data_IF_559220266715
#
_entry.id   IF_559220266715
#
_cell.length_a   1.000
_cell.length_b   1.000
_cell.length_c   1.000
_cell.angle_alpha   90.00
_cell.angle_beta   90.00
_cell.angle_gamma   90.00
#
_symmetry.space_group_name_H-M   'P 1'
#
loop_
_entity.id
_entity.type
_entity.pdbx_description
1 polymer ?
#
# COMPACT_ATOMS: atom_id res chain seq x y z
N UNK A 1 17.37 15.64 5.80
CA UNK A 1 16.45 14.75 6.01
C UNK A 1 16.96 13.69 5.52
N UNK A 2 16.56 12.36 5.87
CA UNK A 2 16.88 10.94 5.90
C UNK A 2 16.19 11.12 4.20
N UNK A 3 17.29 10.37 3.35
CA UNK A 3 17.04 9.85 1.82
C UNK A 3 16.15 8.51 2.02
N UNK A 4 16.18 7.76 2.98
CA UNK A 4 15.80 6.61 3.13
C UNK A 4 15.40 6.33 4.85
N UNK A 5 14.86 5.64 5.15
CA UNK A 5 13.95 5.31 6.36
C UNK A 5 14.12 3.23 6.58
N UNK A 6 14.72 2.99 7.21
CA UNK A 6 14.35 1.69 7.76
C UNK A 6 13.91 1.38 9.23
N UNK A 7 13.33 0.47 9.57
CA UNK A 7 12.97 0.59 10.93
C UNK A 7 12.69 -0.74 11.10
N UNK A 8 13.47 -1.39 12.26
CA UNK A 8 13.92 -2.66 12.54
C UNK A 8 12.58 -3.12 13.44
N UNK A 9 12.04 -3.76 14.02
CA UNK A 9 10.47 -4.22 14.52
C UNK A 9 10.88 -5.51 14.59
N UNK A 10 11.14 -5.85 16.19
CA UNK A 10 11.26 -6.93 16.71
C UNK A 10 10.62 -7.73 17.29
N UNK A 11 9.51 -7.15 17.35
CA UNK A 11 7.80 -7.55 17.93
C UNK A 11 6.74 -6.78 17.64
N UNK A 12 5.53 -7.75 16.88
CA UNK A 12 4.53 -7.03 16.12
C UNK A 12 3.18 -7.81 16.81
N UNK A 13 2.24 -6.93 16.60
CA UNK A 13 0.91 -7.92 16.71
C UNK A 13 0.38 -8.22 15.77
N UNK A 14 -0.43 -9.51 15.35
CA UNK A 14 -0.42 -9.92 14.16
C UNK A 14 -1.92 -10.76 14.43
N UNK A 15 -2.64 -9.85 13.07
CA UNK A 15 -4.17 -10.52 13.21
C UNK A 15 -4.29 -11.37 12.21
N UNK A 16 -4.76 -12.40 12.77
CA UNK A 16 -4.99 -13.57 11.09
C UNK A 16 -6.91 -13.24 11.15
N UNK A 17 -6.83 -12.20 10.12
CA UNK A 17 -8.58 -12.39 9.36
C UNK A 17 -9.30 -13.88 9.11
N UNK A 18 -8.51 -15.00 8.90
CA UNK A 18 -9.35 -16.21 8.09
C UNK A 18 -9.52 -16.77 9.75
N UNK A 19 -8.88 -16.77 10.95
CA UNK A 19 -9.12 -17.79 12.15
C UNK A 19 -9.63 -16.34 13.42
N UNK A 20 -10.17 -15.66 12.75
CA UNK A 20 -10.08 -14.46 13.46
C UNK A 20 -9.29 -14.32 14.68
N UNK A 21 -8.17 -14.92 14.98
CA UNK A 21 -6.96 -14.75 15.76
C UNK A 21 -6.36 -13.48 15.86
N UNK A 22 -5.29 -13.30 17.25
CA UNK A 22 -4.87 -12.21 17.39
C UNK A 22 -3.50 -12.74 17.85
N UNK A 23 -2.03 -12.42 17.74
CA UNK A 23 -1.00 -12.91 18.22
C UNK A 23 0.02 -11.66 18.69
N UNK A 24 0.87 -11.93 19.54
CA UNK A 24 1.62 -11.20 20.06
C UNK A 24 2.60 -11.81 19.66
N UNK A 25 4.03 -11.72 18.94
CA UNK A 25 5.23 -11.88 18.53
C UNK A 25 6.43 -11.31 18.72
N UNK A 26 7.68 -11.82 19.46
CA UNK A 26 8.51 -11.42 19.25
C UNK A 26 9.79 -11.79 19.08
N UNK A 27 11.27 -11.37 18.98
CA UNK A 27 12.24 -12.02 18.74
C UNK A 27 13.02 -12.62 20.66
N UNK A 28 13.62 -13.41 20.11
CA UNK A 28 13.97 -14.44 21.41
C UNK A 28 15.21 -12.78 21.96
N UNK A 29 14.60 -12.77 23.44
CA UNK A 29 15.35 -11.79 24.14
C UNK A 29 14.51 -10.27 24.37
N UNK A 30 13.59 -10.43 23.71
CA UNK A 30 12.84 -9.38 23.19
C UNK A 30 11.13 -9.30 24.59
N UNK A 31 11.61 -9.80 25.65
CA UNK A 31 10.35 -10.11 26.60
C UNK A 31 9.54 -9.09 26.81
N UNK A 32 10.71 -8.16 27.17
CA UNK A 32 9.65 -6.27 27.40
C UNK A 32 8.75 -6.17 26.53
N UNK A 33 9.52 -6.15 25.35
CA UNK A 33 8.11 -5.37 24.32
C UNK A 33 7.61 -6.19 23.76
N UNK A 34 7.80 -7.72 24.64
CA UNK A 34 6.58 -8.62 24.01
C UNK A 34 5.04 -8.35 25.18
N UNK A 35 5.80 -8.17 26.44
CA UNK A 35 4.80 -8.04 27.63
C UNK A 35 3.82 -6.54 27.19
N UNK A 36 4.85 -5.25 26.52
CA UNK A 36 4.37 -3.82 26.73
C UNK A 36 3.30 -4.25 25.39
N UNK A 37 3.50 -4.86 24.11
CA UNK A 37 2.67 -4.72 22.87
C UNK A 37 1.59 -5.80 23.69
N UNK A 38 1.37 -6.82 24.78
CA UNK A 38 0.21 -7.46 24.92
C UNK A 38 -0.27 -6.62 25.69
N UNK A 39 -0.17 -6.04 26.60
CA UNK A 39 -0.88 -4.53 27.43
C UNK A 39 -1.53 -3.90 26.09
N UNK A 40 -0.73 -2.98 25.07
CA UNK A 40 -1.15 -2.19 24.34
C UNK A 40 -2.44 -3.03 23.76
N UNK A 41 -2.10 -4.67 23.09
CA UNK A 41 -3.32 -5.06 22.57
C UNK A 41 -4.18 -5.52 23.25
N UNK A 42 -4.49 -5.40 24.58
CA UNK A 42 -5.61 -5.77 25.24
C UNK A 42 -6.28 -4.54 25.69
N UNK A 43 -5.75 -2.93 25.38
CA UNK A 43 -6.55 -1.76 25.45
C UNK A 43 -7.56 -1.53 24.45
N UNK A 44 -8.89 -0.80 24.86
CA UNK A 44 -9.68 -0.60 23.75
C UNK A 44 -9.36 0.37 22.97
N UNK A 45 -9.27 0.60 21.79
CA UNK A 45 -9.10 1.16 20.90
C UNK A 45 -9.50 2.16 20.11
N UNK A 46 -9.73 3.37 19.77
CA UNK A 46 -10.59 3.97 18.93
C UNK A 46 -11.35 3.65 17.89
N UNK A 47 -12.20 3.68 18.34
CA UNK A 47 -12.70 3.46 16.39
C UNK A 47 -12.22 4.20 15.49
N UNK A 48 -11.41 3.28 14.40
CA UNK A 48 -10.93 3.30 13.79
C UNK A 48 -11.85 4.58 12.51
N UNK A 49 -11.21 5.49 12.09
CA UNK A 49 -12.11 7.08 11.45
C UNK A 49 -12.70 7.74 11.59
N UNK A 50 -12.57 7.81 13.04
CA UNK A 50 -13.13 9.14 13.41
C UNK A 50 -12.17 10.01 13.49
N UNK A 51 -13.17 11.54 13.03
CA UNK A 51 -12.55 12.20 12.84
C UNK A 51 -12.02 12.76 11.67
N UNK A 52 -12.64 11.85 10.62
CA UNK A 52 -12.30 12.05 9.20
C UNK A 52 -14.01 12.77 8.63
N UNK A 53 -12.72 14.24 7.86
CA UNK A 53 -13.05 15.00 7.02
C UNK A 53 -13.10 15.06 5.64
N UNK A 54 -13.83 15.38 4.54
CA UNK A 54 -13.47 15.36 3.10
C UNK A 54 -12.33 16.64 3.00
N UNK A 55 -11.33 16.37 2.02
CA UNK A 55 -10.50 17.72 2.18
C UNK A 55 -11.30 19.00 1.33
N UNK A 56 -10.95 20.13 1.64
CA UNK A 56 -11.52 21.00 0.89
C UNK A 56 -11.19 21.49 0.07
N UNK A 57 -10.03 21.33 -0.71
CA UNK A 57 -9.38 21.22 -2.29
C UNK A 57 -9.06 20.08 -2.58
N UNK A 58 -9.07 19.87 -3.79
CA UNK A 58 -7.92 18.54 -4.14
C UNK A 58 -7.00 19.35 -5.68
N UNK A 59 -5.82 19.69 -5.69
CA UNK A 59 -5.16 20.09 -6.63
C UNK A 59 -4.27 18.74 -7.60
N UNK A 60 -4.11 18.92 -9.09
CA UNK A 60 -2.88 18.07 -9.53
C UNK A 60 -2.78 18.69 -10.44
N UNK A 61 -0.85 18.25 -10.08
CA UNK A 61 0.11 18.66 -11.65
C UNK A 61 -0.35 18.58 -12.87
N UNK A 62 0.03 19.66 -13.13
CA UNK A 62 -0.73 20.12 -15.06
C UNK A 62 -0.74 19.13 -15.69
N UNK A 63 -2.05 18.38 -16.35
CA UNK A 63 -2.55 16.77 -17.18
C UNK A 63 -1.28 17.27 -18.50
N UNK A 64 -0.13 18.12 -18.89
CA UNK A 64 0.31 18.53 -19.93
C UNK A 64 1.56 17.38 -19.68
N UNK A 65 1.76 18.06 -18.29
CA UNK A 65 3.65 17.34 -17.93
C UNK A 65 3.64 15.96 -18.27
N UNK A 66 2.46 15.57 -17.99
CA UNK A 66 2.22 13.86 -17.54
C UNK A 66 2.23 13.25 -19.12
N UNK A 67 1.35 13.70 -19.50
CA UNK A 67 1.41 13.18 -21.34
C UNK A 67 2.54 13.55 -22.05
N UNK A 68 2.96 14.71 -22.28
CA UNK A 68 4.19 15.29 -22.40
C UNK A 68 5.80 14.08 -22.08
N UNK A 69 5.06 13.89 -20.43
CA UNK A 69 6.28 12.97 -20.15
C UNK A 69 6.27 11.14 -20.62
N UNK A 70 4.86 11.08 -20.93
CA UNK A 70 4.37 9.60 -21.79
C UNK A 70 4.81 9.81 -22.94
N UNK A 71 5.14 11.16 -23.41
CA UNK A 71 5.38 11.00 -24.87
C UNK A 71 6.89 10.85 -25.35
N UNK A 72 7.70 11.16 -24.60
CA UNK A 72 9.18 11.14 -24.41
C UNK A 72 9.24 9.66 -23.77
N UNK A 73 8.93 8.94 -22.71
CA UNK A 73 8.88 7.73 -23.14
C UNK A 73 8.86 6.70 -23.57
N UNK A 74 7.88 6.88 -24.78
CA UNK A 74 7.63 6.24 -26.05
C UNK A 74 8.79 6.44 -26.75
N UNK A 75 9.21 7.71 -26.70
CA UNK A 75 10.67 7.92 -27.48
C UNK A 75 11.62 7.05 -27.27
N UNK A 76 12.12 6.65 -25.99
CA UNK A 76 12.78 6.07 -25.21
C UNK A 76 12.20 4.46 -25.09
N UNK A 77 11.64 4.28 -25.20
CA UNK A 77 11.13 2.77 -25.77
C UNK A 77 11.72 2.29 -27.14
N UNK A 78 11.17 3.18 -28.01
CA UNK A 78 11.45 2.98 -29.50
C UNK A 78 12.91 3.07 -29.76
N UNK A 79 13.67 3.83 -28.87
CA UNK A 79 15.39 4.15 -29.32
C UNK A 79 16.08 3.11 -28.50
N UNK A 80 14.94 2.27 -27.56
CA UNK A 80 16.37 1.09 -26.86
C UNK A 80 16.83 1.60 -25.38
N UNK A 81 16.19 2.60 -25.37
CA UNK A 81 17.28 3.37 -24.04
C UNK A 81 16.31 2.96 -22.96
N UNK A 82 15.24 2.35 -22.66
CA UNK A 82 14.77 1.85 -21.97
C UNK A 82 13.75 0.73 -22.14
N UNK A 83 13.16 -0.21 -21.41
CA UNK A 83 11.96 -1.01 -21.41
C UNK A 83 11.30 -1.30 -20.74
N UNK A 84 11.10 -0.15 -19.78
CA UNK A 84 10.09 -0.01 -18.72
C UNK A 84 10.58 1.12 -17.87
N UNK A 85 9.33 2.10 -17.80
CA UNK A 85 9.55 3.90 -16.81
C UNK A 85 7.96 3.91 -16.14
N UNK A 86 8.43 3.97 -14.73
CA UNK A 86 7.18 3.68 -13.84
C UNK A 86 6.95 5.72 -13.93
N UNK A 87 5.89 6.39 -14.75
CA UNK A 87 6.13 7.99 -14.67
C UNK A 87 4.42 7.96 -13.66
N UNK A 88 4.73 9.13 -12.57
CA UNK A 88 3.50 9.23 -11.68
C UNK A 88 3.45 10.66 -12.00
N UNK A 89 2.11 11.26 -11.67
CA UNK A 89 1.37 12.58 -10.76
C UNK A 89 1.35 12.52 -10.01
N UNK A 90 1.21 14.06 -9.44
CA UNK A 90 0.95 14.20 -8.04
C UNK A 90 -0.38 14.90 -8.16
N UNK A 91 -0.79 14.18 -6.92
CA UNK A 91 -2.34 15.20 -6.49
C UNK A 91 -2.06 15.71 -5.16
N UNK A 92 -2.72 16.59 -4.85
CA UNK A 92 -2.62 17.32 -3.53
C UNK A 92 -3.76 17.66 -3.36
N UNK A 93 -4.21 17.47 -1.55
CA UNK A 93 -5.77 17.76 -0.92
C UNK A 93 -4.77 18.89 0.03
N UNK A 94 -5.47 19.61 0.56
CA UNK A 94 -6.26 20.70 1.51
C UNK A 94 -7.25 20.26 2.44
N UNK A 95 -6.81 20.43 3.59
CA UNK A 95 -7.66 19.84 4.93
C UNK A 95 -8.14 21.04 5.99
N UNK A 96 -9.27 21.37 6.16
CA UNK A 96 -9.88 22.53 6.74
C UNK A 96 -8.82 22.17 8.61
N UNK A 97 -8.70 20.93 8.96
CA UNK A 97 -7.88 21.02 10.04
C UNK A 97 -6.82 19.76 9.85
N UNK A 98 -5.57 19.30 10.43
CA UNK A 98 -5.21 18.11 10.85
C UNK A 98 -5.89 17.29 10.76
N UNK A 99 -5.85 16.40 9.35
CA UNK A 99 -6.02 14.91 9.37
C UNK A 99 -5.23 13.73 10.33
N UNK A 100 -6.26 13.25 11.27
CA UNK A 100 -5.40 11.97 11.50
C UNK A 100 -4.60 10.86 10.70
N UNK A 101 -3.27 10.76 10.10
CA UNK A 101 -3.20 9.55 9.86
C UNK A 101 -4.20 7.88 9.82
N UNK A 102 -4.30 7.94 11.27
CA UNK A 102 -4.98 6.64 11.30
C UNK A 102 -6.72 6.84 10.55
N UNK A 103 -6.93 7.80 10.43
CA UNK A 103 -8.34 8.20 10.18
C UNK A 103 -8.69 8.55 8.54
N UNK A 104 -7.23 8.78 7.71
CA UNK A 104 -6.64 8.83 6.42
C UNK A 104 -6.86 7.26 6.00
N UNK A 105 -5.78 6.20 6.26
CA UNK A 105 -5.64 4.92 6.31
C UNK A 105 -6.66 4.54 6.65
N UNK A 106 -7.83 4.60 7.40
CA UNK A 106 -8.96 3.64 7.48
C UNK A 106 -9.77 4.09 6.25
N UNK A 107 -10.20 5.53 5.67
CA UNK A 107 -11.12 5.28 4.31
C UNK A 107 -10.26 5.03 2.92
N UNK A 108 -8.88 5.06 3.40
CA UNK A 108 -8.01 4.64 2.17
C UNK A 108 -8.05 2.85 2.46
N UNK A 109 -8.40 1.80 3.61
CA UNK A 109 -8.61 0.64 3.12
C UNK A 109 -10.21 0.52 2.77
N UNK A 110 -11.20 1.12 3.09
CA UNK A 110 -12.41 1.07 2.88
C UNK A 110 -12.27 1.21 1.48
N UNK A 111 -11.99 2.45 1.08
CA UNK A 111 -12.28 2.46 -0.60
C UNK A 111 -11.34 1.57 -1.41
N UNK A 112 -10.17 1.30 -1.22
CA UNK A 112 -10.04 0.71 -2.01
C UNK A 112 -8.76 -0.33 -1.43
N UNK A 113 -9.14 -1.47 -0.71
CA UNK A 113 -8.67 -2.17 0.25
C UNK A 113 -7.63 -3.37 -0.70
N UNK A 114 -6.51 -3.05 -0.58
CA UNK A 114 -5.39 -3.92 -0.81
C UNK A 114 -4.78 -4.50 -0.05
N UNK A 115 -3.90 -6.12 -0.79
CA UNK A 115 -3.37 -6.72 0.16
C UNK A 115 -2.07 -6.28 0.89
N UNK A 116 -1.46 -5.20 0.60
CA UNK A 116 -0.16 -4.38 1.46
C UNK A 116 -0.43 -3.33 1.29
N UNK A 117 -1.96 -2.83 1.53
CA UNK A 117 -2.12 -2.04 2.22
C UNK A 117 -1.23 -1.16 3.79
N UNK A 118 -0.70 0.06 3.78
CA UNK A 118 0.39 -0.21 5.21
C UNK A 118 0.10 1.49 5.43
N UNK A 119 0.20 1.79 6.66
CA UNK A 119 0.13 3.35 7.66
C UNK A 119 2.28 2.69 8.04
N UNK A 120 2.59 3.73 7.74
CA UNK A 120 4.12 4.04 8.32
C UNK A 120 4.15 5.39 8.69
N UNK A 121 4.76 5.78 9.85
CA UNK A 121 4.46 6.94 10.78
C UNK A 121 5.95 6.81 11.29
N UNK A 122 6.83 8.04 10.97
CA UNK A 122 8.06 8.59 11.58
C UNK A 122 8.54 9.99 11.01
N UNK A 123 9.10 10.64 12.59
CA UNK A 123 9.80 11.98 12.78
C UNK A 123 8.49 12.49 12.55
N UNK A 124 7.48 12.49 12.82
CA UNK A 124 6.28 13.49 12.65
C UNK A 124 5.68 13.64 10.98
N UNK A 125 6.14 12.28 9.88
CA UNK A 125 5.44 12.24 9.05
C UNK A 125 4.92 10.56 8.49
N UNK A 126 4.49 11.05 7.62
CA UNK A 126 3.30 9.66 7.43
C UNK A 126 2.91 8.95 6.01
N UNK A 127 3.03 8.05 5.75
CA UNK A 127 3.17 7.47 4.44
C UNK A 127 2.17 6.81 4.63
N UNK A 128 0.63 6.36 3.66
CA UNK A 128 -0.51 5.75 3.95
C UNK A 128 -0.22 5.21 2.87
N UNK A 129 -0.65 4.06 2.39
CA UNK A 129 -0.23 3.78 1.18
C UNK A 129 -1.44 2.26 0.75
N UNK A 130 -2.46 1.97 -0.23
CA UNK A 130 -2.81 0.88 -0.81
C UNK A 130 -2.50 0.34 -1.89
N UNK A 131 -0.80 -0.41 -1.48
CA UNK A 131 -0.05 -1.07 -2.34
C UNK A 131 -0.62 -2.74 -2.95
N UNK A 132 -1.12 -2.97 -3.96
CA UNK A 132 -1.58 -3.58 -4.42
C UNK A 132 -0.50 -5.19 -4.62
N UNK A 133 0.25 -4.57 -4.78
CA UNK A 133 1.85 -5.89 -4.84
C UNK A 133 2.58 -5.99 -3.89
N UNK A 134 2.92 -6.97 -4.11
CA UNK A 134 4.13 -7.47 -3.28
C UNK A 134 5.86 -6.83 -3.76
N UNK A 135 6.16 -6.57 -2.98
CA UNK A 135 7.77 -6.07 -3.63
C UNK A 135 8.74 -7.10 -3.49
N UNK A 136 8.60 -8.09 -2.17
CA UNK A 136 9.84 -8.95 -2.30
C UNK A 136 8.81 -9.60 -0.99
N UNK A 137 8.53 -11.33 -0.95
CA UNK A 137 9.08 -11.78 0.00
C UNK A 137 10.31 -12.69 0.47
N UNK A 138 10.84 -12.97 1.51
CA UNK A 138 11.99 -13.47 1.79
C UNK A 138 11.55 -14.66 2.96
N UNK A 139 11.82 -15.92 2.31
CA UNK A 139 10.91 -17.05 3.67
C UNK A 139 12.39 -18.14 3.68
N UNK A 140 12.55 -18.51 4.37
CA UNK A 140 13.71 -20.05 4.64
C UNK A 140 15.20 -20.05 3.65
N UNK A 141 15.48 -18.74 3.57
CA UNK A 141 16.60 -18.09 2.43
C UNK A 141 16.04 -17.59 1.17
N UNK A 142 14.93 -18.41 0.50
CA UNK A 142 14.56 -17.77 -0.59
C UNK A 142 13.73 -16.57 -1.03
N UNK A 143 14.38 -15.81 -1.54
CA UNK A 143 13.63 -15.02 -2.20
C UNK A 143 12.57 -14.68 -3.23
N UNK A 144 11.54 -14.27 -3.47
CA UNK A 144 10.22 -14.55 -4.39
C UNK A 144 9.90 -13.30 -4.31
N UNK A 145 9.21 -12.47 -5.65
CA UNK A 145 8.74 -11.53 -6.21
C UNK A 145 7.23 -12.01 -7.03
N UNK A 146 5.97 -11.53 -7.44
CA UNK A 146 4.98 -11.80 -7.79
C UNK A 146 4.65 -10.50 -8.59
N UNK A 147 5.55 -10.28 -9.50
CA UNK A 147 4.15 -8.76 -10.26
C UNK A 147 3.12 -8.66 -10.91
N UNK A 148 2.09 -8.05 -10.63
CA UNK A 148 0.92 -7.97 -11.56
C UNK A 148 1.41 -7.51 -12.90
N UNK A 149 0.53 -8.42 -13.97
CA UNK A 149 0.98 -8.02 -15.17
C UNK A 149 0.02 -7.85 -16.09
N UNK A 150 -1.34 -8.36 -15.60
CA UNK A 150 -2.67 -7.87 -16.55
C UNK A 150 -3.44 -8.36 -15.21
N UNK A 151 -4.70 -7.64 -15.88
CA UNK A 151 -5.70 -7.26 -14.92
C UNK A 151 -7.24 -7.27 -15.61
N UNK A 152 -7.82 -7.79 -14.95
CA UNK A 152 -9.00 -7.56 -15.48
C UNK A 152 -10.19 -7.41 -14.27
N UNK A 153 -11.55 -6.78 -14.60
CA UNK A 153 -12.66 -6.53 -13.59
C UNK A 153 -13.38 -7.76 -13.29
N UNK A 154 -13.63 -8.19 -11.97
CA UNK A 154 -14.69 -9.17 -11.79
C UNK A 154 -15.80 -8.57 -11.40
N UNK A 155 -16.90 -9.08 -12.31
CA UNK A 155 -18.18 -8.98 -11.98
C UNK A 155 -18.97 -10.03 -11.42
N UNK A 156 -20.28 -9.77 -10.20
CA UNK A 156 -21.09 -10.68 -9.59
C UNK A 156 -21.77 -10.91 -10.70
N UNK A 157 -21.91 -12.42 -11.06
CA UNK A 157 -22.67 -13.89 -11.79
C UNK A 157 -21.99 -13.44 -13.77
N UNK A 158 -20.88 -12.89 -13.53
CA UNK A 158 -20.02 -13.12 -14.77
C UNK A 158 -19.23 -14.28 -15.22
N UNK A 159 -18.72 -14.54 -16.23
CA UNK A 159 -17.83 -15.91 -16.57
C UNK A 159 -16.56 -15.69 -16.24
N UNK A 160 -16.27 -16.45 -15.07
CA UNK A 160 -14.63 -16.23 -14.69
C UNK A 160 -13.66 -16.99 -15.75
N UNK A 161 -13.94 -17.95 -15.90
CA UNK A 161 -13.30 -19.08 -16.93
C UNK A 161 -13.26 -18.31 -18.46
N UNK A 162 -13.92 -17.32 -19.05
CA UNK A 162 -13.71 -16.68 -20.19
C UNK A 162 -12.83 -15.37 -19.55
N UNK A 163 -12.75 -15.03 -18.74
CA UNK A 163 -11.52 -14.09 -18.53
C UNK A 163 -9.99 -14.80 -17.81
N UNK A 164 -10.26 -15.87 -17.27
CA UNK A 164 -8.56 -16.39 -16.95
C UNK A 164 -8.30 -16.74 -18.57
N UNK A 165 -9.15 -16.69 -19.30
CA UNK A 165 -8.70 -18.17 -20.96
C UNK A 165 -8.39 -16.15 -21.39
N UNK A 166 -8.91 -14.92 -21.43
CA UNK A 166 -8.55 -13.89 -21.72
C UNK A 166 -7.07 -13.53 -21.64
N UNK A 167 -6.91 -13.31 -19.59
CA UNK A 167 -5.71 -12.57 -19.51
C UNK A 167 -4.39 -14.23 -19.91
N UNK A 168 -4.90 -15.03 -19.62
CA UNK A 168 -3.48 -16.08 -20.10
C UNK A 168 -3.36 -15.91 -21.94
N UNK A 169 -4.23 -15.53 -22.78
CA UNK A 169 -4.19 -15.14 -24.34
C UNK A 169 -3.60 -13.85 -24.41
N UNK A 170 -3.51 -13.40 -23.51
CA UNK A 170 -3.52 -11.69 -23.71
C UNK A 170 -1.94 -11.76 -23.92
N UNK A 171 -1.40 -11.17 -25.20
CA UNK A 171 0.69 -11.09 -25.64
C UNK A 171 0.34 -10.35 -24.55
N UNK A 172 1.59 -10.02 -24.30
CA UNK A 172 2.16 -8.91 -23.39
C UNK A 172 4.12 -8.80 -23.11
#
# INVERSE_FOLDING_TARGET
RPTALALRCPAAVLHDHQNDASFVIAEAGEQTLLEALMTLASQALPEAGQGWQPPQSVGEDAPQRFTDGVRRVIDYLRAGDVFQVNLSRRWSAQFAAPVSPQALYAQLRRANPAPFAGLFSAHGRHVVSSSPERLVSVHAGHAQTRPIAGTRPRFEGGDDAARIRELVGHPK
#
